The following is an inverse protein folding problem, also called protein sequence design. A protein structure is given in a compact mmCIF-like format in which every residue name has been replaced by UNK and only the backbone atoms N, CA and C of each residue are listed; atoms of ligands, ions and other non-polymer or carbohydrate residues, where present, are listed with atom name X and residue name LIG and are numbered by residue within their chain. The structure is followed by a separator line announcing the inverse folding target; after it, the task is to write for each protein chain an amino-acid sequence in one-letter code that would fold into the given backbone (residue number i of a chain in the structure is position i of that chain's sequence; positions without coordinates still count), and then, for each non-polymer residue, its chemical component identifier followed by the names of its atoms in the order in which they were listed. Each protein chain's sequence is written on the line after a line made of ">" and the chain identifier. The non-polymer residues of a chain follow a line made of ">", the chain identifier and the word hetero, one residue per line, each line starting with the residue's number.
data_IF_419907957412
#
_entry.id   IF_419907957412
#
_cell.length_a   1.000
_cell.length_b   1.000
_cell.length_c   1.000
_cell.angle_alpha   90.00
_cell.angle_beta   90.00
_cell.angle_gamma   90.00
#
_symmetry.space_group_name_H-M   'P 1'
#
loop_
_entity.id
_entity.type
_entity.pdbx_description
1 polymer ?
#
# COMPACT_ATOMS: atom_id res chain seq x y z
N UNK A 1 -22.26 16.63 23.45
CA UNK A 1 -20.74 17.05 22.60
C UNK A 1 -19.49 16.10 22.79
N UNK A 2 -19.01 15.48 22.28
CA UNK A 2 -17.78 14.48 21.92
C UNK A 2 -16.82 15.53 21.95
N UNK A 3 -15.46 15.54 22.77
CA UNK A 3 -14.73 17.03 23.06
C UNK A 3 -13.64 16.34 21.51
N UNK A 4 -13.53 17.69 21.19
CA UNK A 4 -12.27 17.52 19.60
C UNK A 4 -10.82 17.31 20.32
N UNK A 5 -10.56 16.61 21.51
CA UNK A 5 -9.15 16.47 22.16
C UNK A 5 -9.12 15.13 21.80
N UNK A 6 -9.96 14.11 22.13
CA UNK A 6 -9.86 13.09 21.94
C UNK A 6 -9.88 12.04 20.21
N UNK A 7 -10.34 13.08 19.65
CA UNK A 7 -10.82 12.90 18.11
C UNK A 7 -9.21 12.84 17.31
N UNK A 8 -8.48 14.00 17.88
CA UNK A 8 -7.07 14.39 17.40
C UNK A 8 -6.04 13.53 18.20
N UNK A 9 -6.21 13.10 19.33
CA UNK A 9 -5.38 12.04 19.75
C UNK A 9 -5.05 10.67 19.17
N UNK A 10 -6.48 10.14 19.06
CA UNK A 10 -7.29 9.16 18.57
C UNK A 10 -6.37 8.98 16.83
N UNK A 11 -6.81 9.78 16.01
CA UNK A 11 -6.30 10.15 14.87
C UNK A 11 -4.77 9.92 14.77
N UNK A 12 -3.78 10.92 15.35
CA UNK A 12 -2.18 11.13 15.57
C UNK A 12 -2.13 10.02 16.05
N UNK A 13 -2.70 8.95 16.91
CA UNK A 13 -2.37 7.58 17.85
C UNK A 13 -1.96 6.71 16.72
N UNK A 14 -3.07 6.22 15.60
CA UNK A 14 -3.23 5.42 15.08
C UNK A 14 -2.41 5.62 13.24
N UNK A 15 -2.72 6.98 13.25
CA UNK A 15 -1.04 7.55 11.95
C UNK A 15 -0.06 6.87 12.27
N UNK A 16 0.37 7.16 13.98
CA UNK A 16 1.65 6.45 14.22
C UNK A 16 2.11 5.37 14.28
N UNK A 17 0.95 4.43 14.99
CA UNK A 17 0.92 3.06 14.96
C UNK A 17 1.00 2.44 13.41
N UNK A 18 0.52 2.33 12.42
CA UNK A 18 0.17 2.68 10.99
C UNK A 18 0.94 2.42 10.83
N UNK A 19 2.08 3.81 10.79
CA UNK A 19 3.76 3.81 10.17
C UNK A 19 4.62 3.14 10.95
N UNK A 20 4.45 3.00 12.29
CA UNK A 20 5.28 2.41 13.38
C UNK A 20 5.27 0.76 12.45
N UNK A 21 4.28 0.17 12.58
CA UNK A 21 4.05 -1.01 12.25
C UNK A 21 4.54 -1.07 10.46
N UNK A 22 4.38 -0.77 9.74
CA UNK A 22 4.18 -0.17 8.39
C UNK A 22 6.27 -0.89 7.98
N UNK A 23 6.49 0.79 9.05
CA UNK A 23 8.42 0.66 8.97
C UNK A 23 9.36 -0.89 9.03
N UNK A 24 8.88 -1.85 10.16
CA UNK A 24 8.96 -2.49 11.04
C UNK A 24 9.02 -3.91 10.37
N UNK A 25 7.54 -4.33 9.83
CA UNK A 25 7.09 -5.83 8.76
C UNK A 25 7.57 -5.50 7.64
N UNK A 26 8.14 -6.31 7.43
CA UNK A 26 8.27 -6.69 5.76
C UNK A 26 7.17 -7.05 5.09
N UNK A 27 5.95 -6.76 5.27
CA UNK A 27 4.81 -7.56 4.60
C UNK A 27 4.78 -6.45 3.51
N UNK A 28 4.20 -7.33 2.34
CA UNK A 28 3.53 -6.57 1.27
C UNK A 28 2.55 -5.65 1.73
N UNK A 29 2.32 -4.23 0.87
CA UNK A 29 1.45 -3.13 1.59
C UNK A 29 -0.11 -3.41 2.06
N UNK A 30 -0.15 -4.57 1.26
CA UNK A 30 -1.98 -5.20 1.47
C UNK A 30 -1.71 -5.80 2.74
N UNK A 31 -0.96 -6.32 3.17
CA UNK A 31 -0.99 -7.76 4.51
C UNK A 31 -0.47 -6.45 5.22
N UNK A 32 0.08 -5.24 5.19
CA UNK A 32 0.76 -4.46 5.86
C UNK A 32 -1.06 -3.46 6.32
N UNK A 33 -1.32 -3.14 5.73
CA UNK A 33 -2.99 -2.63 5.85
C UNK A 33 -3.67 -3.52 6.62
N UNK A 34 -4.17 -4.62 6.16
CA UNK A 34 -4.71 -5.49 6.74
C UNK A 34 -4.55 -5.40 8.54
N UNK A 35 -3.54 -5.61 8.75
CA UNK A 35 -3.13 -6.01 9.95
C UNK A 35 -3.37 -4.69 11.14
N UNK A 36 -3.05 -3.61 10.19
CA UNK A 36 -2.84 -2.35 10.95
C UNK A 36 -4.27 -1.71 11.05
N UNK A 37 -4.93 -2.07 10.39
CA UNK A 37 -6.13 -1.89 10.40
C UNK A 37 -6.99 -2.62 11.79
N UNK A 38 -6.83 -3.53 11.63
CA UNK A 38 -7.05 -4.79 12.54
C UNK A 38 -6.99 -4.32 13.82
N UNK A 39 -5.66 -4.03 14.00
CA UNK A 39 -4.80 -2.65 15.72
C UNK A 39 -5.54 -1.72 15.96
N UNK A 40 -5.72 -0.94 14.89
CA UNK A 40 -6.59 0.30 14.76
C UNK A 40 -7.83 0.43 15.43
N UNK A 41 -8.72 -0.66 14.55
CA UNK A 41 -10.09 -1.06 14.92
C UNK A 41 -10.04 -1.41 16.58
N UNK A 42 -9.41 -2.02 16.99
CA UNK A 42 -9.33 -2.42 18.17
C UNK A 42 -9.10 -1.19 19.51
N UNK A 43 -8.29 -0.40 19.01
CA UNK A 43 -8.12 1.15 19.64
C UNK A 43 -9.08 2.18 19.75
N UNK A 44 -10.19 1.71 18.08
CA UNK A 44 -11.09 2.95 17.96
C UNK A 44 -12.16 2.78 19.02
N UNK A 45 -12.01 1.18 19.11
CA UNK A 45 -13.60 0.75 19.89
C UNK A 45 -14.70 1.01 18.64
N UNK A 46 -14.39 0.19 17.86
CA UNK A 46 -15.26 -0.06 16.73
C UNK A 46 -15.30 -1.23 15.78
N UNK A 47 -16.81 -2.05 15.82
CA UNK A 47 -16.95 -3.49 15.40
C UNK A 47 -16.06 -3.95 14.30
N UNK A 48 -15.39 -4.85 14.42
CA UNK A 48 -14.16 -5.37 13.50
C UNK A 48 -14.88 -5.19 11.86
N UNK A 49 -16.18 -5.91 11.81
CA UNK A 49 -16.93 -5.61 10.85
C UNK A 49 -17.09 -4.55 10.08
N UNK A 50 -17.04 -3.09 11.01
CA UNK A 50 -17.24 -1.86 10.27
C UNK A 50 -15.40 -1.24 9.70
N UNK A 51 -14.50 -1.75 10.49
CA UNK A 51 -13.30 -1.76 10.66
C UNK A 51 -12.68 -2.37 8.98
N UNK A 52 -13.42 -3.78 8.57
CA UNK A 52 -12.73 -4.68 7.18
C UNK A 52 -13.97 -3.32 6.52
N UNK A 53 -14.84 -2.97 6.57
CA UNK A 53 -15.69 -2.02 5.24
C UNK A 53 -15.29 -1.39 5.16
N UNK A 54 -14.90 -0.20 6.13
CA UNK A 54 -13.09 0.85 5.80
C UNK A 54 -12.23 1.23 5.10
N UNK A 55 -11.54 -0.29 5.31
CA UNK A 55 -10.46 -0.87 4.64
C UNK A 55 -10.63 -1.17 3.14
N UNK A 56 -12.03 -2.08 2.55
CA UNK A 56 -12.24 -2.51 1.73
C UNK A 56 -12.74 -1.62 0.76
N UNK A 57 -13.63 -0.51 1.65
CA UNK A 57 -14.03 0.98 0.99
C UNK A 57 -12.46 1.63 0.36
N UNK A 58 -11.52 2.37 1.10
CA UNK A 58 -10.68 3.07 1.24
C UNK A 58 -9.62 2.49 0.03
N UNK A 59 -8.88 1.38 0.50
CA UNK A 59 -8.25 0.18 -0.47
C UNK A 59 -8.77 0.02 -2.01
N UNK A 60 -10.06 -0.42 -1.95
CA UNK A 60 -10.76 -0.10 -2.87
C UNK A 60 -11.06 1.26 -4.10
N UNK A 61 -11.27 1.85 -3.57
CA UNK A 61 -11.37 3.68 -4.25
C UNK A 61 -10.10 3.76 -4.89
N UNK A 62 -8.71 3.74 -4.05
CA UNK A 62 -7.40 3.74 -4.33
C UNK A 62 -7.06 2.63 -5.75
N UNK A 63 -7.36 1.55 -5.43
CA UNK A 63 -7.48 0.45 -6.46
C UNK A 63 -8.39 0.35 -7.36
N UNK A 64 -9.13 1.17 -7.28
CA UNK A 64 -10.32 1.65 -8.55
C UNK A 64 -9.47 2.82 -9.03
N UNK A 65 -8.76 4.04 -8.64
CA UNK A 65 -8.05 4.69 -9.24
C UNK A 65 -6.81 4.15 -9.54
N UNK A 66 -6.31 3.61 -9.55
CA UNK A 66 -4.59 3.20 -9.97
C UNK A 66 -4.59 1.84 -10.31
N UNK A 67 -5.45 0.91 -10.19
CA UNK A 67 -5.70 -0.21 -10.60
C UNK A 67 -5.51 -0.64 -12.11
N UNK A 68 -6.34 0.15 -12.64
CA UNK A 68 -5.92 -0.09 -14.37
C UNK A 68 -4.41 0.39 -14.81
N UNK A 69 -3.87 1.34 -14.40
CA UNK A 69 -2.35 1.94 -14.43
C UNK A 69 -1.45 0.67 -14.22
N UNK A 70 -1.78 0.13 -12.56
CA UNK A 70 -1.05 -1.01 -12.04
C UNK A 70 -1.25 -2.39 -12.99
N UNK A 71 -2.28 -2.56 -13.52
CA UNK A 71 -2.17 -3.66 -14.08
C UNK A 71 -2.16 -3.69 -15.95
N UNK A 72 -2.00 -2.31 -16.70
CA UNK A 72 -1.61 -1.88 -17.59
C UNK A 72 -0.55 -2.13 -17.87
N UNK A 73 0.45 -1.62 -16.62
CA UNK A 73 2.19 -1.27 -16.69
C UNK A 73 2.89 -2.67 -16.62
N UNK A 74 2.02 -3.89 -15.61
CA UNK A 74 2.33 -5.07 -15.44
C UNK A 74 2.23 -5.86 -17.07
N UNK A 75 1.20 -5.56 -18.02
CA UNK A 75 1.27 -6.28 -18.92
C UNK A 75 2.45 -5.70 -19.99
N UNK A 76 2.30 -4.49 -19.59
CA UNK A 76 3.76 -3.92 -20.60
C UNK A 76 4.70 -4.48 -20.41
N UNK A 77 5.21 -4.91 -19.16
CA UNK A 77 6.46 -5.00 -18.16
C UNK A 77 6.77 -6.36 -19.13
N UNK A 78 5.91 -7.28 -19.44
CA UNK A 78 5.35 -8.87 -19.89
C UNK A 78 6.03 -8.62 -21.12
N UNK A 79 4.96 -7.63 -21.87
CA UNK A 79 5.33 -7.73 -23.40
C UNK A 79 6.69 -7.06 -23.62
N UNK A 80 7.29 -6.04 -22.74
CA UNK A 80 9.02 -5.75 -22.65
C UNK A 80 9.89 -6.58 -22.80
N UNK A 81 9.26 -7.91 -22.17
CA UNK A 81 10.28 -8.86 -21.85
C UNK A 81 10.00 -10.08 -22.77
N UNK A 82 9.04 -10.45 -23.12
CA UNK A 82 8.61 -11.29 -24.43
C UNK A 82 9.58 -11.00 -25.98
N UNK A 83 8.94 -8.87 -25.87
CA UNK A 83 10.14 -8.83 -27.07
C UNK A 83 11.49 -8.55 -26.97
N UNK A 84 12.01 -8.87 -25.81
CA UNK A 84 13.57 -8.97 -25.52
C UNK A 84 14.45 -7.33 -25.20
N UNK A 85 13.59 -6.58 -25.80
CA UNK A 85 13.48 -5.30 -25.00
C UNK A 85 14.60 -4.81 -23.72
N UNK A 86 13.71 -5.47 -22.80
CA UNK A 86 14.56 -5.23 -21.22
C UNK A 86 15.82 -5.60 -21.42
N UNK A 87 16.31 -6.98 -21.85
CA UNK A 87 17.79 -7.65 -22.04
C UNK A 87 18.31 -6.52 -23.04
N UNK A 88 17.71 -6.21 -23.62
CA UNK A 88 18.92 -5.06 -24.36
C UNK A 88 18.71 -3.61 -24.02
N UNK A 89 18.51 -3.42 -23.11
CA UNK A 89 17.98 -2.09 -21.99
C UNK A 89 19.15 -2.23 -20.89
N UNK A 90 18.85 -3.52 -21.12
CA UNK A 90 19.99 -4.57 -19.63
C UNK A 90 21.30 -4.37 -19.83
N UNK A 91 21.73 -4.64 -21.28
CA UNK A 91 23.04 -4.93 -21.73
C UNK A 91 23.86 -3.68 -22.04
N UNK A 92 22.98 -2.62 -22.52
CA UNK A 92 23.07 -0.98 -22.99
C UNK A 92 23.67 -0.38 -21.04
N UNK A 93 23.00 -0.97 -20.65
CA UNK A 93 24.09 -0.47 -18.84
C UNK A 93 25.15 -0.99 -18.51
N UNK A 94 25.17 -1.97 -18.64
CA UNK A 94 26.31 -3.00 -18.85
C UNK A 94 27.50 -2.38 -19.30
N UNK A 95 27.40 -1.85 -21.00
CA UNK A 95 28.64 -1.61 -21.70
C UNK A 95 28.85 0.19 -21.14
N UNK A 96 27.84 1.13 -20.82
CA UNK A 96 28.04 1.63 -19.93
C UNK A 96 29.01 1.66 -18.77
N UNK A 97 28.88 0.93 -17.92
CA UNK A 97 29.28 1.42 -16.59
C UNK A 97 30.88 0.24 -16.77
N UNK A 98 31.43 -0.51 -17.64
CA UNK A 98 32.46 -0.90 -18.37
C UNK A 98 33.82 0.03 -19.47
N UNK A 99 33.21 1.18 -19.41
CA UNK A 99 33.91 2.19 -19.82
C UNK A 99 34.32 3.23 -18.85
#
# INVERSE_FOLDING_TARGET
>A
MITLNELLVGFCGSVFLLVFLTIRCRVPAFMALLLASYVAGFGFGMTPDAVLSLVTAGFGDTLGSIGLTIALGAFLGIVLEYCGATTVIANGIILLLKG
#
